data_IF_771008018533
#
_entry.id   IF_771008018533
#
_cell.length_a   1.000
_cell.length_b   1.000
_cell.length_c   1.000
_cell.angle_alpha   90.00
_cell.angle_beta   90.00
_cell.angle_gamma   90.00
#
_symmetry.space_group_name_H-M   'P 1'
#
loop_
_entity.id
_entity.type
_entity.pdbx_description
1 polymer ?
#
# COMPACT_ATOMS: atom_id res chain seq x y z
N UNK A 1 -19.52 1.91 -22.95
CA UNK A 1 -18.51 1.97 -23.69
C UNK A 1 -17.04 1.88 -22.53
N UNK A 2 -16.26 0.55 -22.23
CA UNK A 2 -15.82 0.31 -21.27
C UNK A 2 -14.05 1.32 -21.56
N UNK A 3 -13.73 1.85 -20.24
CA UNK A 3 -12.86 2.64 -19.98
C UNK A 3 -11.53 1.99 -20.46
N UNK A 4 -10.79 2.03 -21.77
CA UNK A 4 -9.54 0.96 -21.69
C UNK A 4 -8.12 1.83 -21.16
N UNK A 5 -8.37 3.08 -20.07
CA UNK A 5 -7.22 4.00 -19.36
C UNK A 5 -6.44 2.59 -18.50
N UNK A 6 -5.60 2.65 -18.38
CA UNK A 6 -4.90 1.96 -17.09
C UNK A 6 -4.96 2.88 -16.01
N UNK A 7 -5.25 2.40 -14.96
CA UNK A 7 -5.30 3.16 -13.38
C UNK A 7 -5.11 2.23 -12.43
N UNK A 8 -4.60 2.58 -11.09
CA UNK A 8 -4.87 2.14 -10.17
C UNK A 8 -6.10 2.03 -9.93
N UNK A 9 -6.44 0.29 -9.28
CA UNK A 9 -7.52 0.25 -8.25
C UNK A 9 -7.12 -0.37 -7.36
N UNK A 10 -8.36 -0.41 -5.87
CA UNK A 10 -7.92 -1.12 -4.88
C UNK A 10 -9.28 -1.84 -4.60
N UNK A 11 -9.04 -3.16 -4.40
CA UNK A 11 -9.82 -4.19 -3.81
C UNK A 11 -9.90 -4.56 -2.77
N UNK A 12 -10.56 -4.49 -1.15
CA UNK A 12 -10.81 -4.95 -0.49
C UNK A 12 -11.55 -6.59 -0.36
N UNK A 13 -10.46 -7.58 0.13
CA UNK A 13 -11.21 -8.61 0.33
C UNK A 13 -11.60 -9.40 1.96
N UNK A 14 -12.53 -9.99 2.41
CA UNK A 14 -12.73 -11.09 3.59
C UNK A 14 -12.66 -12.23 2.62
N UNK A 15 -11.49 -12.92 3.56
CA UNK A 15 -10.75 -14.09 3.50
C UNK A 15 -11.03 -15.25 4.48
N UNK A 16 -11.62 -16.21 4.11
CA UNK A 16 -11.11 -17.37 5.27
C UNK A 16 -9.76 -17.23 5.74
N UNK A 17 -9.18 -17.33 6.99
CA UNK A 17 -7.97 -17.66 7.86
C UNK A 17 -6.89 -18.61 7.81
N UNK A 18 -7.06 -19.37 6.75
CA UNK A 18 -6.02 -20.52 6.55
C UNK A 18 -5.05 -20.48 5.41
N UNK A 19 -4.55 -21.45 6.02
CA UNK A 19 -2.91 -22.05 5.83
C UNK A 19 -3.33 -22.09 3.69
N UNK A 20 -2.51 -21.15 2.96
CA UNK A 20 -2.31 -21.25 1.78
C UNK A 20 -3.70 -20.16 0.78
N UNK A 21 -4.21 -19.48 1.23
CA UNK A 21 -5.05 -18.71 1.10
C UNK A 21 -4.25 -17.60 0.31
N UNK A 22 -3.57 -16.73 0.55
CA UNK A 22 -2.12 -15.91 0.43
C UNK A 22 -2.09 -16.14 -0.97
N UNK A 23 -1.56 -17.75 -0.67
CA UNK A 23 -0.72 -18.31 -2.33
C UNK A 23 -1.64 -18.41 -3.23
N UNK A 24 -2.68 -18.65 -2.91
CA UNK A 24 -3.85 -18.67 -3.86
C UNK A 24 -4.27 -17.24 -4.61
N UNK A 25 -4.47 -16.71 -3.90
CA UNK A 25 -4.76 -14.98 -4.78
C UNK A 25 -3.72 -14.63 -5.19
N UNK A 26 -2.25 -14.94 -4.66
CA UNK A 26 -1.30 -13.82 -5.24
C UNK A 26 -1.20 -14.93 -6.56
N UNK A 27 -1.24 -16.24 -6.68
CA UNK A 27 -1.25 -17.36 -7.74
C UNK A 27 -2.21 -17.23 -9.00
N UNK A 28 -3.80 -16.49 -8.56
CA UNK A 28 -4.62 -15.90 -9.28
C UNK A 28 -3.96 -14.93 -10.53
N UNK A 29 -3.13 -13.82 -9.74
CA UNK A 29 -2.59 -12.59 -10.13
C UNK A 29 -1.19 -13.39 -11.02
N UNK A 30 -0.58 -13.88 -10.88
CA UNK A 30 0.53 -14.20 -12.03
C UNK A 30 -0.56 -15.18 -12.77
N UNK A 31 -1.17 -15.85 -12.44
CA UNK A 31 -1.31 -17.09 -13.36
C UNK A 31 -2.32 -16.55 -14.43
N UNK A 32 -3.01 -15.38 -14.35
CA UNK A 32 -3.62 -14.80 -15.13
C UNK A 32 -3.23 -13.18 -16.06
N UNK A 33 -1.84 -13.04 -15.84
CA UNK A 33 -1.08 -12.33 -15.79
C UNK A 33 -1.13 -10.68 -15.25
N UNK A 34 -2.29 -10.80 -14.08
CA UNK A 34 -3.21 -9.45 -13.87
C UNK A 34 -1.59 -8.67 -13.17
N UNK A 35 -1.97 -7.14 -12.90
CA UNK A 35 -0.84 -6.74 -12.40
C UNK A 35 -1.08 -6.43 -11.34
N UNK A 36 -0.66 -7.12 -9.94
CA UNK A 36 -0.32 -6.80 -8.40
C UNK A 36 0.31 -6.24 -8.40
N UNK A 37 0.41 -4.67 -7.39
CA UNK A 37 1.06 -3.52 -7.59
C UNK A 37 1.71 -3.99 -6.02
N UNK A 38 0.61 -4.54 -4.80
CA UNK A 38 0.50 -4.37 -3.88
C UNK A 38 -0.82 -5.08 -3.02
N UNK A 39 -0.24 -5.87 -1.83
CA UNK A 39 -1.28 -6.39 -1.00
C UNK A 39 -1.15 -6.74 0.47
N UNK A 40 -1.71 -6.20 1.33
CA UNK A 40 -1.66 -6.60 2.53
C UNK A 40 -2.90 -7.08 3.45
N UNK A 41 -2.58 -7.97 4.11
CA UNK A 41 -3.47 -8.71 4.75
C UNK A 41 -3.00 -8.86 6.38
N UNK A 42 -4.04 -8.73 6.60
CA UNK A 42 -4.44 -9.01 8.35
C UNK A 42 -5.55 -9.89 8.93
N UNK A 43 -5.12 -9.93 10.06
CA UNK A 43 -6.99 -10.73 10.56
C UNK A 43 -7.38 -9.54 11.02
N UNK A 44 -8.73 -10.21 11.17
CA UNK A 44 -10.06 -9.36 11.39
C UNK A 44 -9.84 -9.18 13.25
N UNK A 45 -11.43 -8.79 13.83
CA UNK A 45 -11.79 -9.23 15.15
C UNK A 45 -12.33 -10.59 15.05
N UNK A 46 -12.37 -11.68 14.08
CA UNK A 46 -12.81 -12.48 13.70
C UNK A 46 -11.82 -13.51 13.35
N UNK A 47 -11.19 -14.27 14.32
CA UNK A 47 -9.84 -15.15 14.18
C UNK A 47 -9.70 -15.77 13.24
N UNK A 48 -11.15 -15.91 12.96
CA UNK A 48 -11.20 -16.85 11.29
C UNK A 48 -11.25 -16.36 9.97
N UNK A 49 -11.09 -14.98 9.92
CA UNK A 49 -11.08 -14.00 9.28
C UNK A 49 -10.26 -13.43 8.91
N UNK A 50 -9.02 -13.25 7.46
CA UNK A 50 -8.33 -12.23 7.26
C UNK A 50 -9.02 -11.34 6.40
N UNK A 51 -8.19 -9.96 6.32
CA UNK A 51 -9.12 -8.71 5.60
C UNK A 51 -7.72 -8.31 4.91
N UNK A 52 -7.83 -8.53 3.74
CA UNK A 52 -6.45 -7.92 2.33
C UNK A 52 -6.82 -6.48 2.11
N UNK A 53 -6.06 -6.03 0.81
CA UNK A 53 -6.13 -4.67 0.23
C UNK A 53 -5.33 -4.82 -0.59
N UNK A 54 -5.85 -5.09 -2.19
CA UNK A 54 -5.01 -5.40 -3.26
C UNK A 54 -4.99 -4.00 -4.02
N UNK A 55 -3.76 -3.65 -4.41
CA UNK A 55 -3.89 -2.73 -5.32
C UNK A 55 -3.43 -3.30 -6.87
N UNK A 56 -4.10 -2.71 -7.74
CA UNK A 56 -3.82 -3.57 -9.15
C UNK A 56 -3.73 -2.46 -10.36
N UNK A 57 -2.86 -2.09 -11.06
CA UNK A 57 -3.02 -1.41 -12.25
C UNK A 57 -3.43 -2.06 -13.81
N UNK A 58 -4.80 -1.69 -14.20
CA UNK A 58 -5.86 -2.15 -15.17
C UNK A 58 -6.37 -1.42 -15.59
N UNK A 59 -7.02 -1.84 -16.58
CA UNK A 59 -8.06 -0.89 -17.64
C UNK A 59 -9.54 -1.55 -16.87
N UNK A 60 -10.52 -1.10 -17.05
CA UNK A 60 -12.07 -1.55 -16.63
C UNK A 60 -12.48 -2.77 -16.61
N UNK A 61 -11.95 -3.51 -17.84
CA UNK A 61 -12.42 -4.72 -18.69
C UNK A 61 -11.90 -5.86 -17.46
N UNK A 62 -10.30 -5.67 -17.50
CA UNK A 62 -9.31 -6.55 -16.55
C UNK A 62 -9.99 -6.71 -14.99
N UNK A 63 -10.37 -5.15 -14.74
CA UNK A 63 -10.34 -5.03 -13.33
C UNK A 63 -12.04 -5.88 -12.96
N UNK A 64 -13.02 -5.80 -13.88
CA UNK A 64 -14.15 -6.53 -13.51
C UNK A 64 -13.80 -8.03 -13.81
N UNK A 65 -12.57 -8.32 -14.19
CA UNK A 65 -12.88 -9.65 -14.25
C UNK A 65 -11.51 -10.28 -13.38
N UNK A 66 -10.98 -9.55 -12.61
CA UNK A 66 -10.13 -9.57 -11.11
C UNK A 66 -11.14 -9.56 -10.40
N UNK A 67 -12.05 -9.20 -10.15
CA UNK A 67 -13.33 -8.95 -9.57
C UNK A 67 -14.49 -10.13 -9.68
N UNK A 68 -14.35 -10.92 -10.69
CA UNK A 68 -15.27 -11.71 -10.96
C UNK A 68 -14.59 -13.38 -10.63
N UNK A 69 -13.52 -13.03 -10.44
CA UNK A 69 -12.37 -14.38 -10.63
C UNK A 69 -12.28 -14.62 -9.11
N UNK A 70 -12.14 -13.52 -7.90
CA UNK A 70 -11.83 -13.11 -7.05
C UNK A 70 -13.06 -14.04 -6.23
N UNK A 71 -14.16 -13.23 -6.55
CA UNK A 71 -15.70 -13.71 -6.32
C UNK A 71 -16.19 -15.51 -6.27
N UNK A 72 -15.20 -15.69 -7.45
CA UNK A 72 -15.27 -17.37 -7.73
C UNK A 72 -14.77 -18.58 -6.28
N UNK A 73 -13.68 -17.71 -6.43
CA UNK A 73 -12.65 -18.23 -4.82
C UNK A 73 -13.48 -19.02 -3.70
N UNK A 74 -13.57 -19.89 -3.44
CA UNK A 74 -14.16 -20.43 -1.86
C UNK A 74 -13.97 -20.15 -0.67
N UNK A 75 -12.68 -19.53 -0.52
CA UNK A 75 -12.03 -18.68 0.15
C UNK A 75 -12.00 -17.51 0.53
N UNK A 76 -12.51 -16.77 -0.57
CA UNK A 76 -12.71 -15.51 -0.72
C UNK A 76 -14.85 -15.73 0.38
N UNK A 77 -14.62 -14.54 1.32
CA UNK A 77 -15.87 -14.39 1.66
C UNK A 77 -16.76 -13.53 1.58
N UNK A 78 -15.91 -12.09 0.61
CA UNK A 78 -16.76 -11.23 0.44
C UNK A 78 -15.27 -10.25 -0.52
N UNK A 79 -16.26 -9.50 -1.67
CA UNK A 79 -15.02 -8.83 -2.35
C UNK A 79 -15.38 -7.18 -2.42
N UNK A 80 -15.25 -6.34 -1.97
CA UNK A 80 -15.29 -4.80 -2.18
C UNK A 80 -14.86 -3.85 -3.41
N UNK A 81 -15.66 -3.73 -3.92
CA UNK A 81 -14.60 -2.59 -4.87
C UNK A 81 -14.44 -1.16 -4.55
N UNK A 82 -13.23 -0.47 -3.69
CA UNK A 82 -12.93 0.71 -3.38
C UNK A 82 -13.08 1.76 -4.15
N UNK A 83 -13.15 1.69 -5.40
CA UNK A 83 -13.60 2.75 -6.28
C UNK A 83 -14.73 2.92 -6.11
N UNK A 84 -15.94 2.48 -5.98
CA UNK A 84 -17.28 2.54 -5.77
C UNK A 84 -17.58 3.32 -4.09
N UNK A 85 -16.67 3.32 -3.45
CA UNK A 85 -17.43 3.69 -1.97
C UNK A 85 -16.13 4.59 -1.46
N UNK A 86 -16.53 5.79 -0.27
CA UNK A 86 -15.55 6.19 0.37
C UNK A 86 -14.93 5.65 1.34
N UNK A 87 -13.61 5.54 1.59
CA UNK A 87 -12.47 4.80 1.65
C UNK A 87 -11.06 5.58 2.82
N UNK A 88 -10.69 5.28 4.01
CA UNK A 88 -9.85 5.86 4.63
C UNK A 88 -8.39 4.82 4.55
N UNK A 89 -7.53 5.10 3.77
CA UNK A 89 -6.59 4.06 3.50
C UNK A 89 -5.30 5.15 3.93
N UNK A 90 -3.98 4.43 4.36
CA UNK A 90 -3.00 4.80 4.85
C UNK A 90 -2.03 3.55 4.16
N UNK A 91 -0.76 4.27 4.11
CA UNK A 91 0.31 3.26 4.32
C UNK A 91 1.52 3.84 5.06
N UNK A 92 2.25 2.78 6.04
CA UNK A 92 3.26 3.07 6.69
C UNK A 92 4.77 2.60 5.58
N UNK A 93 5.63 3.61 5.91
CA UNK A 93 6.86 4.00 5.16
C UNK A 93 7.71 4.23 6.11
N UNK A 94 8.91 3.27 6.12
CA UNK A 94 10.43 3.91 6.63
C UNK A 94 11.44 4.27 5.34
N UNK A 95 12.16 5.41 5.87
CA UNK A 95 13.10 5.75 5.48
C UNK A 95 14.23 6.15 5.40
N UNK A 96 15.38 5.18 5.94
CA UNK A 96 16.19 5.89 6.23
C UNK A 96 17.29 6.67 4.97
N UNK A 97 17.85 7.84 5.91
CA UNK A 97 18.77 8.67 4.80
C UNK A 97 20.30 8.57 5.66
N UNK A 98 21.29 8.12 5.09
CA UNK A 98 22.18 7.58 5.28
C UNK A 98 23.26 8.96 4.31
N UNK A 99 24.63 8.83 4.74
CA UNK A 99 25.89 9.64 4.66
C UNK A 99 25.17 11.33 4.95
N UNK A 100 24.51 11.62 5.90
CA UNK A 100 24.29 12.94 6.61
C UNK A 100 25.29 13.91 6.96
N UNK A 101 25.29 14.97 5.87
CA UNK A 101 25.90 16.36 7.16
C UNK A 101 25.04 16.46 8.13
N UNK A 102 25.76 17.37 8.87
CA UNK A 102 24.65 18.12 9.61
C UNK A 102 23.63 18.63 9.31
N UNK A 103 24.13 19.69 8.16
CA UNK A 103 23.24 20.15 7.51
C UNK A 103 21.97 19.71 6.61
N UNK A 104 22.15 18.19 6.50
CA UNK A 104 21.47 17.09 6.16
C UNK A 104 20.18 16.77 7.30
N UNK A 105 21.12 16.59 8.44
CA UNK A 105 20.59 16.11 9.13
C UNK A 105 18.99 17.52 9.80
N UNK A 106 19.69 18.72 9.65
CA UNK A 106 18.54 19.46 10.33
C UNK A 106 17.72 19.69 9.34
N UNK A 107 17.99 19.70 7.74
CA UNK A 107 16.95 19.72 6.63
C UNK A 107 16.12 18.44 6.94
N UNK A 108 16.69 17.57 7.21
CA UNK A 108 15.39 16.13 7.47
C UNK A 108 14.22 16.69 8.66
N UNK A 109 15.40 17.40 9.74
CA UNK A 109 13.81 17.05 10.90
C UNK A 109 13.25 18.56 10.09
N UNK A 110 13.53 19.36 9.80
CA UNK A 110 12.51 20.30 9.13
C UNK A 110 11.26 19.53 7.92
N UNK A 111 11.96 18.39 6.99
CA UNK A 111 11.06 17.39 6.57
C UNK A 111 10.12 16.72 7.11
N UNK A 112 10.61 16.31 8.56
CA UNK A 112 9.74 15.50 9.48
C UNK A 112 8.66 16.34 9.48
N UNK A 113 8.94 17.71 9.96
CA UNK A 113 7.68 18.30 10.58
C UNK A 113 6.95 18.59 9.79
N UNK A 114 7.19 19.40 8.96
CA UNK A 114 6.12 19.12 7.51
C UNK A 114 5.43 18.23 7.10
N UNK A 115 6.29 17.49 6.62
CA UNK A 115 5.24 16.14 6.44
C UNK A 115 4.87 14.94 7.30
N UNK A 116 4.62 15.67 8.69
CA UNK A 116 4.21 14.87 10.69
C UNK A 116 5.06 13.91 10.18
N UNK A 117 6.18 13.39 9.43
CA UNK A 117 6.82 12.30 10.15
C UNK A 117 7.68 11.89 11.46
N UNK A 118 7.98 11.17 11.80
CA UNK A 118 8.22 11.09 12.98
C UNK A 118 9.96 10.23 12.52
N UNK A 119 10.84 11.13 13.86
CA UNK A 119 12.15 10.61 13.74
C UNK A 119 12.22 9.59 14.39
N UNK A 120 12.55 8.06 14.17
CA UNK A 120 12.43 6.88 14.75
C UNK A 120 14.11 6.45 14.96
N UNK A 121 14.80 6.85 14.55
CA UNK A 121 15.90 6.66 15.19
C UNK A 121 17.01 7.62 14.48
N UNK A 122 18.28 7.74 15.23
CA UNK A 122 19.46 8.51 14.51
C UNK A 122 20.61 8.54 15.23
N UNK A 123 21.59 8.38 14.16
CA UNK A 123 22.96 8.00 13.91
C UNK A 123 23.95 9.09 13.86
N UNK A 124 25.40 8.97 13.91
CA UNK A 124 26.06 9.83 13.82
C UNK A 124 26.01 10.32 12.14
N UNK A 125 25.63 9.73 11.35
CA UNK A 125 25.28 9.95 10.04
C UNK A 125 24.25 9.95 9.25
N UNK A 126 23.55 9.36 9.63
CA UNK A 126 21.81 8.69 9.36
C UNK A 126 21.34 8.90 10.22
N UNK A 127 19.51 9.31 9.79
CA UNK A 127 18.22 9.33 9.80
C UNK A 127 17.25 8.41 9.72
N UNK A 128 16.64 8.02 10.41
CA UNK A 128 15.32 6.96 9.89
C UNK A 128 14.30 8.07 10.24
N UNK A 129 13.60 7.70 9.30
CA UNK A 129 11.98 8.63 9.24
C UNK A 129 10.95 7.69 9.41
N UNK A 130 9.57 7.33 9.79
CA UNK A 130 8.66 6.95 9.53
C UNK A 130 7.37 8.01 9.04
N UNK A 131 6.86 7.63 7.85
CA UNK A 131 5.66 8.22 7.46
C UNK A 131 4.68 6.99 7.30
N UNK A 132 3.47 8.22 7.39
CA UNK A 132 2.27 7.44 7.61
C UNK A 132 1.32 8.18 6.68
N UNK A 133 1.32 7.98 5.01
CA UNK A 133 0.37 8.73 4.28
C UNK A 133 -0.37 8.22 3.32
N UNK A 134 -0.75 8.58 1.88
CA UNK A 134 -1.60 7.59 1.23
C UNK A 134 -0.25 7.17 -0.13
N UNK A 135 0.02 5.95 -0.74
CA UNK A 135 0.98 5.51 -1.10
C UNK A 135 1.00 6.50 -2.23
N UNK A 136 0.34 7.29 -2.73
CA UNK A 136 0.45 8.34 -3.87
C UNK A 136 1.61 9.34 -3.02
N UNK A 137 1.01 9.82 -1.86
CA UNK A 137 1.88 10.96 -1.38
C UNK A 137 3.07 10.34 -0.78
N UNK A 138 3.06 9.55 -0.50
CA UNK A 138 5.01 8.27 -0.12
C UNK A 138 5.61 8.40 -1.24
N UNK A 139 5.09 7.64 -2.27
CA UNK A 139 5.74 7.99 -3.71
C UNK A 139 6.70 9.36 -4.13
N UNK A 140 5.83 10.30 -4.14
CA UNK A 140 5.94 11.50 -4.04
C UNK A 140 7.55 12.25 -3.21
N UNK A 141 6.91 11.56 -1.83
CA UNK A 141 7.61 11.77 -0.83
C UNK A 141 9.52 11.33 -1.08
N UNK A 142 9.42 10.12 -1.72
CA UNK A 142 10.62 9.05 -2.13
C UNK A 142 11.41 10.04 -3.11
N UNK A 143 10.31 10.51 -4.43
CA UNK A 143 11.41 11.00 -5.48
C UNK A 143 11.72 12.43 -4.79
N UNK A 144 10.97 13.44 -3.71
CA UNK A 144 11.54 14.43 -3.07
C UNK A 144 13.12 14.36 -2.64
N UNK A 145 12.97 12.92 -1.89
CA UNK A 145 14.35 12.82 -0.84
C UNK A 145 15.57 11.94 -1.46
N UNK A 146 15.26 11.75 -2.45
CA UNK A 146 16.09 10.83 -3.58
C UNK A 146 16.85 11.90 -4.38
N UNK A 147 16.12 13.17 -4.58
CA UNK A 147 16.64 14.41 -5.27
C UNK A 147 17.39 15.23 -4.41
N UNK A 148 16.81 15.11 -3.34
CA UNK A 148 17.89 15.91 -1.81
C UNK A 148 19.39 15.35 -1.42
N UNK A 149 19.15 13.88 -0.99
CA UNK A 149 19.89 13.43 -0.06
C UNK A 149 20.62 12.38 -1.00
N UNK A 150 22.13 11.97 -0.91
CA UNK A 150 22.89 11.06 -1.64
C UNK A 150 22.69 9.38 -1.62
N UNK A 151 21.80 9.53 -0.48
CA UNK A 151 21.53 7.46 -0.36
C UNK A 151 20.55 7.40 0.85
N UNK A 152 19.65 7.42 0.14
CA UNK A 152 18.73 6.66 0.49
C UNK A 152 18.08 4.96 0.73
N UNK A 153 17.19 4.28 2.21
CA UNK A 153 16.90 3.31 1.93
C UNK A 153 15.68 3.49 2.34
N UNK A 154 14.37 2.67 1.39
CA UNK A 154 13.08 2.46 1.78
C UNK A 154 12.26 1.31 1.89
N UNK A 155 11.51 1.18 3.15
CA UNK A 155 10.94 0.35 2.91
C UNK A 155 9.39 0.31 2.93
N UNK A 156 8.55 0.20 2.10
CA UNK A 156 7.35 0.39 2.36
C UNK A 156 6.30 -0.76 2.95
N UNK A 157 4.61 -0.23 3.38
CA UNK A 157 4.40 -1.17 4.25
C UNK A 157 3.13 -2.05 2.91
N UNK A 158 3.14 -1.12 1.92
CA UNK A 158 1.69 -1.23 1.41
C UNK A 158 0.70 -0.65 1.89
N UNK A 159 -0.66 -0.30 1.55
CA UNK A 159 -1.86 0.43 1.38
C UNK A 159 -2.99 -0.79 2.54
N UNK A 160 -3.17 -0.20 3.70
CA UNK A 160 -4.04 -0.36 4.41
C UNK A 160 -5.66 0.33 4.43
N UNK A 161 -6.78 -0.22 4.31
CA UNK A 161 -7.83 0.51 3.71
C UNK A 161 -8.99 -0.12 4.36
N UNK A 162 -10.31 0.93 4.64
CA UNK A 162 -11.49 0.71 5.10
C UNK A 162 -12.08 1.85 4.87
N UNK A 163 -13.55 0.52 4.75
CA UNK A 163 -14.90 1.79 4.21
C UNK A 163 -14.81 3.23 5.01
N UNK A 164 -14.88 4.60 5.09
CA UNK A 164 -15.23 5.61 5.27
C UNK A 164 -16.91 4.95 6.26
N UNK A 165 -17.12 5.77 7.10
CA UNK A 165 -18.41 5.89 7.86
C UNK A 165 -18.58 7.17 7.76
N UNK A 166 -18.51 8.14 7.05
CA UNK A 166 -19.23 8.86 6.19
C UNK A 166 -18.90 9.71 5.06
N UNK A 167 -19.73 10.00 4.30
CA UNK A 167 -19.74 10.19 2.96
C UNK A 167 -19.12 11.38 2.60
#
# INVERSE_FOLDING_TARGET
KMDNTMKKRWISLYVENQVGVLSKISGLFSGKSYNLESLTVGRTEDPTISRMTIETNSDEETYEQIKKQLNRMVEVIRVIDFTEVSVVMQELMFIKVKNCTPEDKTELFQIAQTYQAKVRDYGKDSVLLEFVHTAHKNTAIIQFLRSEFNSIEVVRGGSVGIEAVSY
#
